data_IF_044371784979
#
_entry.id   IF_044371784979
#
_cell.length_a   1.000
_cell.length_b   1.000
_cell.length_c   1.000
_cell.angle_alpha   90.00
_cell.angle_beta   90.00
_cell.angle_gamma   90.00
#
_symmetry.space_group_name_H-M   'P 1'
#
loop_
_entity.id
_entity.type
_entity.pdbx_description
1 polymer ?
#
# COMPACT_ATOMS: atom_id res chain seq x y z
N UNK A 1 -9.10 4.62 8.23
CA UNK A 1 -8.36 3.17 9.01
C UNK A 1 -6.68 2.67 7.92
N UNK A 2 -6.61 2.59 8.16
CA UNK A 2 -4.99 1.96 7.87
C UNK A 2 -4.45 0.81 8.04
N UNK A 3 -4.10 -0.49 6.88
CA UNK A 3 -4.07 -0.87 6.33
C UNK A 3 -2.49 -1.39 6.09
N UNK A 4 -1.58 -2.23 6.90
CA UNK A 4 -0.08 -2.05 7.18
C UNK A 4 -0.35 -3.71 6.28
N UNK A 5 0.39 -3.71 5.13
CA UNK A 5 0.30 -4.75 4.40
C UNK A 5 1.58 -5.91 4.04
N UNK A 6 1.63 -7.07 4.08
CA UNK A 6 2.56 -7.84 3.66
C UNK A 6 2.23 -8.60 2.19
N UNK A 7 3.18 -8.70 2.17
CA UNK A 7 3.15 -9.91 0.86
C UNK A 7 3.84 -11.43 0.93
N UNK A 8 3.99 -12.09 2.41
CA UNK A 8 4.11 -13.29 3.17
C UNK A 8 3.44 -14.42 2.50
N UNK A 9 3.58 -14.97 1.66
CA UNK A 9 3.01 -16.62 0.89
C UNK A 9 2.40 -17.58 2.17
N UNK A 10 1.52 -17.03 3.44
CA UNK A 10 1.39 -17.50 4.61
C UNK A 10 -0.10 -17.32 4.97
N UNK A 11 -1.27 -17.83 5.58
CA UNK A 11 -2.42 -17.77 5.69
C UNK A 11 -2.26 -16.38 6.34
N UNK A 12 -2.00 -16.53 7.63
CA UNK A 12 -1.95 -15.22 8.91
C UNK A 12 -0.36 -14.74 8.44
N UNK A 13 -0.33 -13.58 7.69
CA UNK A 13 0.82 -13.12 7.68
C UNK A 13 1.26 -11.89 9.12
N UNK A 14 2.25 -12.40 9.42
CA UNK A 14 2.64 -11.11 10.67
C UNK A 14 2.65 -10.06 10.59
N UNK A 15 2.99 -9.60 9.15
CA UNK A 15 3.28 -8.23 9.25
C UNK A 15 1.92 -7.41 8.81
N UNK A 16 0.36 -8.20 8.75
CA UNK A 16 -0.86 -7.51 8.09
C UNK A 16 -1.70 -7.13 9.20
N UNK A 17 -1.37 -5.31 9.38
CA UNK A 17 -1.76 -5.39 10.54
C UNK A 17 -3.24 -3.77 10.31
N UNK A 18 -4.08 -3.82 11.01
CA UNK A 18 -5.65 -3.31 10.56
C UNK A 18 -6.00 -2.08 11.89
N UNK A 19 -5.80 -1.00 11.64
CA UNK A 19 -6.01 -0.20 12.59
C UNK A 19 -7.31 1.23 11.72
N UNK A 20 -8.22 1.38 12.86
CA UNK A 20 -8.97 2.57 12.59
C UNK A 20 -8.98 3.47 13.51
N UNK A 21 -9.59 5.04 13.37
CA UNK A 21 -9.35 5.75 13.94
C UNK A 21 -10.95 6.75 14.50
N UNK A 22 -11.27 6.52 15.82
CA UNK A 22 -12.50 7.03 15.88
C UNK A 22 -12.49 8.16 17.01
N UNK A 23 -13.34 8.34 17.42
CA UNK A 23 -13.38 10.29 18.40
C UNK A 23 -12.59 9.28 19.97
N UNK A 24 -12.50 8.27 20.11
CA UNK A 24 -11.40 7.96 21.33
C UNK A 24 -10.26 7.55 20.91
N UNK A 25 -9.71 8.15 19.85
CA UNK A 25 -8.04 7.66 19.39
C UNK A 25 -7.57 6.65 18.44
N UNK A 26 -6.64 6.11 17.95
CA UNK A 26 -6.50 5.19 16.78
C UNK A 26 -6.35 3.55 17.62
N UNK A 27 -7.35 2.72 17.16
CA UNK A 27 -7.36 1.67 17.71
C UNK A 27 -7.28 0.54 16.43
N UNK A 28 -6.50 -0.90 16.90
CA UNK A 28 -5.53 -1.46 16.41
C UNK A 28 -6.80 -3.20 16.41
N UNK A 29 -7.50 -3.09 15.28
CA UNK A 29 -8.33 -3.91 15.01
C UNK A 29 -7.99 -5.50 14.81
N UNK A 30 -7.85 -6.58 16.11
CA UNK A 30 -7.49 -7.70 16.40
C UNK A 30 -8.60 -8.85 15.88
N UNK A 31 -7.97 -10.12 15.42
CA UNK A 31 -8.39 -11.08 15.26
C UNK A 31 -7.38 -12.01 16.05
N UNK A 32 -8.38 -13.17 16.48
CA UNK A 32 -7.58 -14.61 17.52
C UNK A 32 -6.68 -14.50 16.70
N UNK A 33 -6.47 -15.30 14.91
CA UNK A 33 -5.58 -16.24 14.40
C UNK A 33 -5.09 -15.19 13.93
N UNK A 34 -4.78 -13.68 13.69
CA UNK A 34 -4.18 -12.90 13.29
C UNK A 34 -4.89 -12.31 11.84
N UNK A 35 -4.76 -11.48 11.09
CA UNK A 35 -5.69 -10.62 10.04
C UNK A 35 -4.82 -12.06 8.81
N UNK A 36 -5.79 -12.52 7.91
CA UNK A 36 -5.40 -12.80 6.62
C UNK A 36 -6.14 -12.10 5.22
N UNK A 37 -5.30 -12.19 4.29
CA UNK A 37 -6.00 -11.30 2.78
C UNK A 37 -7.53 -11.21 2.05
N UNK A 38 -7.75 -12.46 2.54
CA UNK A 38 -9.42 -13.03 2.25
C UNK A 38 -10.42 -12.38 3.53
N UNK A 39 -9.49 -12.46 4.99
CA UNK A 39 -10.70 -11.89 5.74
C UNK A 39 -10.30 -10.49 5.65
N UNK A 40 -9.19 -9.58 5.24
CA UNK A 40 -9.22 -8.27 4.81
C UNK A 40 -10.00 -8.06 3.71
N UNK A 41 -10.38 -8.59 2.54
CA UNK A 41 -11.15 -8.47 1.01
C UNK A 41 -12.62 -9.08 1.68
N UNK A 42 -13.09 -9.49 2.67
CA UNK A 42 -14.47 -10.13 3.05
C UNK A 42 -14.77 -8.60 4.02
N UNK A 43 -13.79 -8.34 4.91
CA UNK A 43 -14.28 -6.45 5.63
C UNK A 43 -14.20 -5.73 5.08
N UNK A 44 -13.51 -5.63 3.48
CA UNK A 44 -13.52 -4.22 2.54
C UNK A 44 -15.16 -4.68 2.09
N UNK A 45 -15.50 -5.74 1.48
CA UNK A 45 -17.05 -6.01 0.98
C UNK A 45 -18.17 -5.47 1.39
N UNK A 46 -17.77 -5.93 3.19
CA UNK A 46 -18.39 -5.20 4.39
C UNK A 46 -18.92 -4.05 3.83
N UNK A 47 -17.62 -3.38 4.57
CA UNK A 47 -17.65 -1.78 3.98
C UNK A 47 -18.24 -0.69 3.33
N UNK A 48 -18.23 -1.80 1.56
CA UNK A 48 -18.68 -1.62 0.95
C UNK A 48 -20.32 -1.52 0.37
N UNK A 49 -20.38 -2.57 1.39
CA UNK A 49 -22.09 -3.22 1.40
C UNK A 49 -23.20 -2.29 2.52
N UNK A 50 -22.20 -1.86 3.69
CA UNK A 50 -22.18 -0.79 4.67
C UNK A 50 -22.47 0.53 4.02
N UNK A 51 -21.82 0.88 3.08
CA UNK A 51 -21.43 1.89 2.49
C UNK A 51 -20.70 3.09 3.44
N UNK A 52 -20.18 2.52 4.39
CA UNK A 52 -19.17 2.96 5.20
C UNK A 52 -18.38 4.41 4.46
N UNK A 53 -18.76 5.49 5.32
CA UNK A 53 -17.59 7.09 4.86
C UNK A 53 -16.64 6.60 5.57
N UNK A 54 -15.90 6.56 4.51
CA UNK A 54 -14.50 5.48 5.22
C UNK A 54 -13.31 6.02 4.15
N UNK A 55 -12.30 6.55 4.53
CA UNK A 55 -11.16 6.87 4.08
C UNK A 55 -10.14 5.23 4.21
N UNK A 56 -9.67 4.77 3.54
CA UNK A 56 -8.48 3.27 3.41
C UNK A 56 -7.61 3.59 2.73
N UNK A 57 -6.89 3.63 3.93
CA UNK A 57 -4.90 3.40 3.34
C UNK A 57 -4.52 2.59 3.37
N UNK A 58 -4.24 1.86 2.36
CA UNK A 58 -2.96 0.51 2.07
C UNK A 58 -1.86 0.62 1.95
N UNK A 59 -0.73 0.34 2.59
CA UNK A 59 0.14 0.36 2.84
C UNK A 59 0.95 -0.37 1.45
N UNK A 60 0.59 -0.50 0.38
CA UNK A 60 1.19 -1.38 -1.16
C UNK A 60 1.20 -0.17 -2.05
N UNK A 61 2.08 -0.59 -3.19
CA UNK A 61 2.04 0.01 -4.47
C UNK A 61 0.84 -0.78 -5.10
N UNK A 62 -0.40 0.16 -5.95
CA UNK A 62 -1.42 -0.82 -6.26
C UNK A 62 -1.25 -0.58 -8.01
N UNK A 63 0.27 -0.40 -8.41
CA UNK A 63 0.50 -0.52 -10.07
C UNK A 63 2.07 -0.74 -9.48
N UNK A 64 2.50 -0.65 -11.14
CA UNK A 64 4.14 -1.17 -11.00
C UNK A 64 4.55 0.34 -12.23
N UNK A 65 5.76 0.83 -12.27
CA UNK A 65 6.14 1.57 -13.00
C UNK A 65 5.57 1.58 -14.16
N UNK A 66 5.40 2.35 -14.73
CA UNK A 66 4.87 2.52 -16.48
C UNK A 66 5.05 3.81 -16.85
N UNK A 67 5.14 4.68 -16.72
CA UNK A 67 5.48 5.73 -17.84
C UNK A 67 6.70 5.81 -18.51
N UNK A 68 7.42 5.77 -17.31
CA UNK A 68 9.19 5.71 -17.94
C UNK A 68 9.42 4.80 -18.99
N UNK A 69 8.75 3.84 -19.55
CA UNK A 69 8.55 3.13 -20.28
C UNK A 69 7.45 3.04 -21.41
N UNK A 70 6.17 3.90 -21.12
CA UNK A 70 5.17 3.06 -21.47
C UNK A 70 4.66 1.77 -21.88
N UNK A 71 5.05 0.98 -20.37
CA UNK A 71 4.98 -0.33 -20.19
C UNK A 71 5.46 -0.49 -18.85
N UNK A 72 4.26 -1.66 -18.54
CA UNK A 72 4.86 -2.64 -16.96
C UNK A 72 5.96 -3.28 -17.37
N UNK A 73 5.85 -4.21 -18.49
CA UNK A 73 6.78 -5.28 -18.77
C UNK A 73 7.53 -4.99 -19.92
N UNK A 74 8.53 -4.03 -20.14
CA UNK A 74 9.39 -3.96 -21.62
C UNK A 74 9.70 -5.29 -22.13
N UNK A 75 9.64 -5.59 -23.28
CA UNK A 75 10.23 -6.47 -24.38
C UNK A 75 8.88 -7.63 -24.20
N UNK A 76 7.69 -7.64 -23.25
CA UNK A 76 6.47 -8.85 -23.00
C UNK A 76 5.62 -8.19 -23.47
N UNK A 77 4.85 -8.60 -25.11
CA UNK A 77 4.03 -7.95 -25.94
C UNK A 77 2.71 -8.39 -25.07
N UNK A 78 2.59 -9.06 -24.09
CA UNK A 78 1.08 -9.04 -23.55
C UNK A 78 1.42 -8.64 -21.78
N UNK A 79 2.08 -7.11 -22.48
CA UNK A 79 2.31 -6.36 -20.95
C UNK A 79 1.03 -5.81 -20.82
N UNK A 80 0.24 -5.28 -19.69
CA UNK A 80 -1.08 -4.79 -19.63
C UNK A 80 -1.25 -3.64 -19.98
N UNK A 81 -2.08 -2.65 -20.48
CA UNK A 81 -2.19 -1.09 -20.88
C UNK A 81 -2.33 -0.01 -19.54
N UNK A 82 -3.23 -0.71 -18.41
CA UNK A 82 -3.61 -0.06 -17.64
C UNK A 82 -3.19 -0.29 -16.29
N UNK A 83 -3.51 -0.07 -14.88
CA UNK A 83 -3.56 -0.92 -13.97
C UNK A 83 -4.95 -1.96 -13.43
N UNK A 84 -6.15 -1.51 -13.74
CA UNK A 84 -7.20 -2.57 -14.02
C UNK A 84 -6.71 -3.62 -14.66
N UNK A 85 -5.96 -3.82 -15.94
CA UNK A 85 -5.63 -5.10 -16.77
C UNK A 85 -4.25 -5.57 -15.86
N UNK A 86 -3.65 -4.61 -15.47
CA UNK A 86 -2.46 -5.43 -14.34
C UNK A 86 -2.97 -6.20 -13.47
N UNK A 87 -4.12 -5.32 -12.48
CA UNK A 87 -4.52 -6.54 -11.43
C UNK A 87 -5.26 -7.95 -12.03
N UNK A 88 -5.93 -7.75 -13.09
CA UNK A 88 -6.41 -8.60 -13.59
C UNK A 88 -5.58 -10.08 -14.24
N UNK A 89 -4.72 -9.49 -14.73
CA UNK A 89 -3.54 -10.37 -15.29
C UNK A 89 -2.24 -10.62 -13.86
N UNK A 90 -2.24 -10.14 -12.84
CA UNK A 90 -1.45 -10.54 -12.03
C UNK A 90 -2.26 -11.56 -11.15
N UNK A 91 -3.94 -11.57 -10.79
CA UNK A 91 -4.67 -12.24 -10.33
C UNK A 91 -4.77 -14.03 -10.73
N UNK A 92 -5.60 -13.85 -12.51
CA UNK A 92 -5.28 -14.77 -12.87
C UNK A 92 -3.66 -15.78 -12.88
N UNK A 93 -2.61 -15.34 -13.20
CA UNK A 93 -1.55 -15.69 -13.13
C UNK A 93 -1.37 -16.93 -11.66
N UNK A 94 -1.74 -16.05 -10.94
CA UNK A 94 -1.70 -16.33 -9.37
C UNK A 94 -3.19 -17.06 -9.40
N UNK A 95 -4.01 -17.43 -9.52
CA UNK A 95 -5.39 -18.31 -9.19
C UNK A 95 -5.06 -19.19 -8.47
N UNK A 96 -3.67 -20.43 -8.59
CA UNK A 96 -4.21 -21.02 -7.92
C UNK A 96 -2.66 -21.12 -6.76
N UNK A 97 -2.42 -19.96 -6.39
CA UNK A 97 -1.56 -19.76 -5.39
C UNK A 97 -2.04 -19.51 -4.17
N UNK A 98 -2.28 -20.07 -3.03
CA UNK A 98 -2.78 -20.11 -2.27
C UNK A 98 -3.03 -18.64 -0.72
N UNK A 99 -3.56 -18.31 -0.47
CA UNK A 99 -3.50 -17.67 0.61
C UNK A 99 -3.28 -15.60 0.08
N UNK A 100 -4.63 -15.70 -1.51
CA UNK A 100 -3.64 -14.71 -2.07
C UNK A 100 -2.25 -14.16 -2.56
N UNK A 101 -1.51 -15.03 -2.35
CA UNK A 101 -0.22 -15.16 -2.61
C UNK A 101 -0.14 -14.11 -4.30
N UNK A 102 1.36 -14.11 -4.35
CA UNK A 102 1.38 -14.22 -6.06
C UNK A 102 2.89 -14.31 -6.48
N UNK A 103 3.07 -15.65 -6.16
CA UNK A 103 4.18 -16.55 -6.52
C UNK A 103 4.62 -16.92 -7.19
N UNK A 104 3.13 -17.40 -8.45
CA UNK A 104 3.24 -17.59 -9.95
C UNK A 104 3.78 -16.37 -10.58
N UNK A 105 3.24 -15.45 -10.49
CA UNK A 105 3.62 -14.03 -11.02
C UNK A 105 5.18 -13.87 -11.42
N UNK A 106 5.80 -13.94 -9.94
CA UNK A 106 6.96 -13.27 -9.78
C UNK A 106 7.91 -14.53 -10.21
N UNK A 107 7.39 -16.02 -10.43
CA UNK A 107 8.42 -17.15 -10.91
C UNK A 107 8.07 -17.59 -12.53
N UNK A 108 7.09 -17.07 -13.45
CA UNK A 108 6.94 -17.16 -14.79
C UNK A 108 8.20 -16.04 -15.26
N UNK A 109 8.37 -16.68 -16.41
CA UNK A 109 9.69 -16.90 -17.04
C UNK A 109 9.90 -15.12 -18.03
N UNK A 110 8.91 -14.67 -18.10
CA UNK A 110 9.43 -13.36 -18.86
C UNK A 110 9.18 -12.26 -17.79
N UNK A 111 7.91 -12.30 -16.61
CA UNK A 111 8.24 -11.23 -15.92
C UNK A 111 9.21 -11.69 -14.84
N UNK A 112 10.20 -12.66 -14.81
CA UNK A 112 10.69 -12.36 -13.61
C UNK A 112 12.08 -12.16 -14.35
N UNK A 113 12.51 -11.49 -15.47
CA UNK A 113 13.46 -10.80 -15.81
C UNK A 113 13.42 -9.23 -14.88
N UNK A 114 12.26 -8.47 -14.73
CA UNK A 114 11.96 -7.37 -14.14
C UNK A 114 12.11 -7.42 -12.75
N UNK A 115 12.33 -8.53 -12.08
CA UNK A 115 11.99 -8.61 -10.45
C UNK A 115 13.54 -9.00 -10.01
N UNK A 116 13.79 -7.88 -8.52
CA UNK A 116 14.93 -8.60 -8.22
C UNK A 116 14.65 -9.63 -6.87
N UNK A 117 15.07 -10.58 -7.18
CA UNK A 117 15.09 -11.58 -6.12
C UNK A 117 16.31 -11.98 -5.25
N UNK A 118 16.41 -12.49 -4.32
CA UNK A 118 17.66 -13.15 -3.16
C UNK A 118 18.80 -13.25 -3.72
N UNK A 119 18.98 -13.89 -4.90
CA UNK A 119 20.28 -14.58 -5.46
C UNK A 119 20.29 -13.69 -6.65
N UNK A 120 19.39 -13.35 -7.41
CA UNK A 120 19.03 -12.77 -8.65
C UNK A 120 18.65 -12.07 -9.08
N UNK A 121 19.20 -11.03 -10.12
CA UNK A 121 18.58 -9.59 -10.45
C UNK A 121 18.11 -10.39 -11.82
N UNK A 122 16.70 -9.73 -12.14
CA UNK A 122 16.41 -9.81 -13.66
C UNK A 122 17.23 -9.26 -14.37
N UNK A 123 17.48 -9.46 -16.00
CA UNK A 123 18.14 -8.53 -16.65
C UNK A 123 17.64 -7.63 -17.21
N UNK A 124 16.07 -7.30 -17.00
CA UNK A 124 15.38 -6.13 -16.99
C UNK A 124 14.74 -5.54 -16.05
N UNK A 125 15.71 -5.97 -14.45
CA UNK A 125 15.18 -4.69 -13.16
C UNK A 125 16.02 -3.32 -13.36
N UNK A 126 17.03 -2.93 -14.68
CA UNK A 126 17.37 -1.98 -14.33
C UNK A 126 18.22 -1.96 -13.47
N UNK A 127 19.06 -0.70 -13.42
CA UNK A 127 20.21 -0.33 -12.39
C UNK A 127 20.11 0.53 -10.92
N UNK A 128 20.97 -0.37 -9.68
CA UNK A 128 20.61 0.65 -8.62
C UNK A 128 19.30 0.01 -7.77
N UNK A 129 18.73 1.07 -7.81
CA UNK A 129 17.29 0.86 -7.18
C UNK A 129 16.37 0.04 -8.09
N UNK A 130 16.06 -0.03 -9.64
CA UNK A 130 14.93 -0.75 -10.17
C UNK A 130 14.68 0.91 -10.95
N UNK A 131 13.35 0.46 -11.47
CA UNK A 131 12.27 0.93 -12.01
C UNK A 131 11.51 1.84 -11.03
N UNK A 132 11.00 3.34 -10.88
CA UNK A 132 10.48 3.95 -9.62
C UNK A 132 9.28 4.18 -10.37
N UNK A 133 8.28 4.46 -9.91
CA UNK A 133 7.29 5.45 -10.62
C UNK A 133 7.12 6.89 -10.34
N UNK A 134 6.47 7.47 -10.68
CA UNK A 134 6.63 8.99 -10.90
C UNK A 134 6.41 9.54 -9.28
N UNK A 135 5.31 9.18 -8.59
CA UNK A 135 5.11 9.50 -7.50
C UNK A 135 6.30 8.82 -6.33
N UNK A 136 6.79 7.90 -6.77
CA UNK A 136 7.72 7.06 -6.27
C UNK A 136 9.59 7.98 -6.39
N UNK A 137 9.48 8.89 -7.48
CA UNK A 137 10.61 9.67 -7.91
C UNK A 137 10.32 11.31 -7.25
N UNK A 138 9.11 11.58 -6.93
CA UNK A 138 8.79 12.61 -6.25
C UNK A 138 8.86 12.40 -4.52
N UNK A 139 8.66 11.17 -4.36
CA UNK A 139 9.46 11.06 -2.70
C UNK A 139 10.52 11.03 -2.68
N UNK A 140 11.96 10.30 -3.76
CA UNK A 140 13.08 10.97 -3.71
C UNK A 140 13.19 12.17 -3.39
N UNK A 141 12.88 13.15 -4.48
CA UNK A 141 12.71 14.74 -4.31
C UNK A 141 12.73 15.59 -3.11
N UNK A 142 11.60 14.75 -2.10
CA UNK A 142 10.95 15.01 -0.63
C UNK A 142 11.84 14.52 -0.04
N UNK A 143 13.20 13.77 -0.09
CA UNK A 143 14.16 13.47 1.02
C UNK A 143 13.55 11.69 1.70
N UNK A 144 12.52 11.04 1.16
CA UNK A 144 11.82 9.75 1.46
C UNK A 144 13.13 9.00 0.72
N UNK A 145 12.68 7.32 1.19
CA UNK A 145 13.20 6.30 0.61
C UNK A 145 12.59 4.92 -0.26
N UNK A 146 11.57 5.60 -1.24
CA UNK A 146 11.11 4.27 -1.63
C UNK A 146 11.85 3.43 -2.50
N UNK A 147 11.14 2.31 -2.77
CA UNK A 147 11.90 1.14 -3.33
C UNK A 147 11.45 0.58 -4.00
N UNK A 148 11.67 0.09 -5.47
CA UNK A 148 10.72 -0.50 -6.31
C UNK A 148 9.96 -1.26 -6.12
N UNK A 149 8.87 -1.33 -6.95
CA UNK A 149 7.43 -2.48 -6.35
C UNK A 149 8.31 -3.71 -7.46
N UNK A 150 9.45 -3.70 -8.20
CA UNK A 150 10.50 -5.02 -8.88
C UNK A 150 11.07 -5.07 -7.92
N UNK A 151 10.97 -4.96 -6.42
CA UNK A 151 11.91 -5.20 -5.45
C UNK A 151 11.36 -6.39 -4.74
N UNK A 152 11.76 -7.53 -4.46
CA UNK A 152 10.97 -8.57 -3.83
C UNK A 152 12.21 -8.91 -2.68
N UNK A 153 13.19 -8.12 -2.48
CA UNK A 153 13.97 -8.56 -1.46
C UNK A 153 14.51 -7.72 -0.50
N UNK A 154 14.76 -7.99 0.52
CA UNK A 154 15.24 -7.19 2.16
C UNK A 154 13.93 -6.92 2.80
N UNK A 155 14.40 -6.00 3.75
CA UNK A 155 13.06 -5.52 4.63
C UNK A 155 12.34 -4.82 3.86
N UNK A 156 12.11 -3.95 3.06
CA UNK A 156 11.06 -3.40 1.91
C UNK A 156 10.82 -4.40 0.82
N UNK A 157 10.06 -5.10 0.95
CA UNK A 157 9.63 -6.19 -0.08
C UNK A 157 8.54 -5.99 -0.52
N UNK A 158 8.32 -4.85 -0.94
CA UNK A 158 7.73 -3.90 -1.48
C UNK A 158 6.76 -4.16 -2.58
N UNK A 159 7.74 -5.03 -3.86
CA UNK A 159 7.03 -6.14 -4.93
C UNK A 159 5.94 -6.99 -4.56
N UNK A 160 6.46 -7.83 -3.47
CA UNK A 160 5.66 -8.84 -2.74
C UNK A 160 3.80 -8.34 -2.40
N UNK A 161 4.43 -7.55 -1.25
CA UNK A 161 2.97 -6.43 -0.88
C UNK A 161 2.37 -6.30 -2.13
N UNK A 162 2.64 -5.40 -2.77
CA UNK A 162 2.17 -5.03 -4.27
C UNK A 162 1.35 -5.68 -4.99
N UNK A 163 1.80 -6.72 -5.40
CA UNK A 163 1.10 -7.68 -6.35
C UNK A 163 0.01 -8.55 -5.63
N UNK A 164 0.21 -8.75 -4.24
CA UNK A 164 -0.68 -9.40 -2.88
C UNK A 164 -1.84 -8.66 -3.18
N UNK A 165 -1.55 -7.25 -3.00
CA UNK A 165 -2.60 -6.14 -2.57
C UNK A 165 -3.66 -5.63 -4.18
N UNK A 166 -2.64 -6.08 -5.49
CA UNK A 166 -3.68 -6.35 -6.92
C UNK A 166 -4.34 -7.12 -6.53
N UNK A 167 -4.00 -8.48 -5.74
CA UNK A 167 -5.50 -9.10 -6.17
C UNK A 167 -6.55 -9.04 -5.48
N UNK A 168 -6.10 -8.57 -4.19
CA UNK A 168 -7.22 -8.05 -3.49
C UNK A 168 -8.30 -6.96 -4.01
N UNK A 169 -7.64 -6.07 -4.52
CA UNK A 169 -8.19 -4.73 -5.76
C UNK A 169 -8.83 -5.19 -6.54
N UNK A 170 -8.78 -6.55 -7.28
CA UNK A 170 -9.21 -6.73 -8.34
C UNK A 170 -9.93 -7.21 -8.22
N UNK A 171 -10.40 -8.59 -6.84
CA UNK A 171 -11.41 -9.42 -6.24
C UNK A 171 -12.03 -8.32 -5.93
N UNK A 172 -12.39 -7.10 -5.40
CA UNK A 172 -13.05 -5.96 -5.13
C UNK A 172 -14.30 -5.70 -5.64
N UNK A 173 -13.87 -6.34 -7.33
CA UNK A 173 -14.81 -5.94 -8.77
C UNK A 173 -15.16 -4.41 -8.54
N UNK A 174 -14.71 -3.35 -8.11
CA UNK A 174 -15.14 -1.92 -8.07
C UNK A 174 -15.59 -1.69 -6.56
N UNK A 175 -16.45 -2.64 -6.17
CA UNK A 175 -17.63 -2.53 -4.69
C UNK A 175 -16.86 -1.13 -4.43
N UNK A 176 -15.05 -0.91 -3.59
CA UNK A 176 -14.43 0.59 -3.64
C UNK A 176 -13.89 0.73 -4.81
N UNK A 177 -14.40 2.40 -4.71
CA UNK A 177 -13.20 2.90 -5.61
C UNK A 177 -11.71 3.35 -5.02
N UNK A 178 -10.91 3.01 -5.72
CA UNK A 178 -9.54 3.34 -5.54
C UNK A 178 -9.18 4.38 -6.06
N UNK A 179 -8.44 5.21 -5.71
CA UNK A 179 -8.13 6.63 -6.03
C UNK A 179 -6.18 6.14 -6.40
N UNK A 180 -5.93 7.01 -7.40
CA UNK A 180 -6.84 8.21 -8.19
C UNK A 180 -7.11 7.22 -9.38
N UNK A 181 -7.12 5.96 -9.91
CA UNK A 181 -7.90 5.03 -10.48
C UNK A 181 -9.49 5.33 -11.21
N UNK A 182 -9.99 5.68 -10.31
CA UNK A 182 -11.56 5.44 -9.89
C UNK A 182 -12.04 7.27 -9.56
N UNK A 183 -12.94 7.37 -9.93
CA UNK A 183 -13.31 8.50 -9.77
C UNK A 183 -13.69 8.66 -8.25
N UNK A 184 -13.41 10.06 -7.43
CA UNK A 184 -14.07 10.02 -5.55
C UNK A 184 -15.58 9.89 -5.81
N UNK A 185 -16.56 9.30 -4.83
CA UNK A 185 -17.71 9.26 -4.58
C UNK A 185 -18.36 9.99 -3.50
N UNK A 186 -19.10 11.12 -3.81
CA UNK A 186 -19.67 11.94 -2.82
C UNK A 186 -19.88 11.77 -1.61
N UNK A 187 -20.14 9.97 -1.08
CA UNK A 187 -20.00 9.46 0.24
C UNK A 187 -19.67 7.89 0.35
N UNK A 188 -19.06 7.77 1.00
CA UNK A 188 -19.07 6.00 1.05
C UNK A 188 -17.43 5.68 1.11
N UNK A 189 -16.78 4.43 1.21
CA UNK A 189 -15.41 4.21 1.21
C UNK A 189 -14.89 4.32 -0.15
N UNK A 190 -13.29 5.16 0.65
CA UNK A 190 -12.59 5.48 -0.70
C UNK A 190 -11.25 4.47 -0.36
N UNK A 191 -10.60 3.88 -1.22
CA UNK A 191 -9.12 3.18 -0.68
C UNK A 191 -7.86 4.16 -1.65
N UNK A 192 -7.08 4.44 -0.77
CA UNK A 192 -5.67 4.72 -1.49
C UNK A 192 -4.66 4.46 -0.92
N UNK A 193 -3.71 4.45 -1.83
CA UNK A 193 -2.07 4.32 -1.38
C UNK A 193 -1.55 5.19 -0.47
N UNK A 194 -1.25 4.53 0.58
CA UNK A 194 -0.28 4.95 1.77
C UNK A 194 1.23 4.84 2.01
N UNK A 195 1.74 5.40 2.75
CA UNK A 195 3.60 5.18 2.62
C UNK A 195 3.52 5.52 4.16
N UNK A 196 3.75 4.70 4.79
CA UNK A 196 3.81 4.78 6.45
C UNK A 196 4.59 5.72 7.07
N UNK A 197 5.86 5.88 6.45
CA UNK A 197 7.40 7.02 6.31
C UNK A 197 6.56 7.99 6.36
N UNK A 198 5.20 8.39 5.66
CA UNK A 198 5.04 9.45 5.44
C UNK A 198 4.16 10.60 6.87
N UNK A 199 3.47 9.18 6.98
CA UNK A 199 2.93 9.67 8.31
C UNK A 199 3.30 9.55 9.57
N UNK A 200 4.56 8.93 9.75
CA UNK A 200 5.97 8.83 10.76
C UNK A 200 6.40 10.56 10.84
N UNK A 201 6.87 10.68 9.55
CA UNK A 201 7.27 12.42 9.00
C UNK A 201 6.17 13.06 9.66
N UNK A 202 5.06 12.80 9.38
CA UNK A 202 4.15 14.13 9.73
C UNK A 202 4.13 14.20 11.27
N UNK A 203 4.33 13.30 11.56
CA UNK A 203 4.28 13.12 13.41
C UNK A 203 5.60 13.16 14.18
N UNK A 204 6.34 13.60 13.48
CA UNK A 204 7.92 14.32 13.77
C UNK A 204 8.68 13.31 14.08
N UNK A 205 8.48 12.15 13.98
CA UNK A 205 9.57 10.47 13.68
C UNK A 205 10.99 10.70 12.89
N UNK A 206 11.53 11.12 13.59
CA UNK A 206 13.03 11.25 12.95
C UNK A 206 13.76 9.90 12.21
N UNK A 207 13.94 10.21 10.80
CA UNK A 207 14.51 9.46 10.30
C UNK A 207 15.32 8.39 10.94
N UNK A 208 15.80 6.97 10.82
CA UNK A 208 16.03 5.94 11.90
C UNK A 208 15.67 5.99 13.38
N UNK A 209 15.05 6.73 13.47
CA UNK A 209 14.31 6.51 15.22
C UNK A 209 12.73 5.79 14.87
N UNK A 210 12.63 6.03 13.50
CA UNK A 210 11.24 5.27 13.13
C UNK A 210 10.60 4.11 14.00
N UNK A 211 10.87 3.51 14.65
CA UNK A 211 10.71 2.25 15.41
C UNK A 211 9.67 2.94 16.75
N UNK A 212 8.47 3.07 16.53
CA UNK A 212 7.92 3.20 18.25
C UNK A 212 7.36 2.02 18.79
N UNK A 213 8.24 1.49 20.37
CA UNK A 213 8.60 0.62 20.93
C UNK A 213 7.60 0.81 21.78
N UNK A 214 6.71 1.57 22.57
CA UNK A 214 6.04 1.96 23.86
C UNK A 214 4.87 2.80 23.68
N UNK A 215 3.89 2.65 24.36
CA UNK A 215 2.73 3.41 24.32
C UNK A 215 3.14 4.85 24.38
N UNK A 216 4.09 5.45 25.31
CA UNK A 216 4.33 7.01 25.91
C UNK A 216 5.36 7.74 24.09
N UNK A 217 5.93 6.99 23.35
CA UNK A 217 6.76 7.13 22.50
C UNK A 217 5.19 7.07 20.96
N UNK A 218 4.47 5.91 20.92
CA UNK A 218 3.78 6.14 20.25
C UNK A 218 2.71 7.27 20.33
N UNK A 219 2.30 7.42 21.51
CA UNK A 219 1.33 8.59 22.23
C UNK A 219 1.47 9.89 22.12
N UNK A 220 2.65 10.05 21.49
CA UNK A 220 4.06 11.22 21.56
C UNK A 220 3.39 11.79 20.27
N UNK A 221 4.22 10.99 19.70
CA UNK A 221 3.75 10.72 18.43
C UNK A 221 2.20 11.13 17.57
N UNK A 222 0.97 10.62 18.04
CA UNK A 222 -0.17 10.84 18.01
C UNK A 222 -0.31 12.19 18.54
N UNK A 223 -0.10 12.52 19.29
CA UNK A 223 -0.37 13.71 19.82
C UNK A 223 0.07 14.98 18.55
N UNK A 224 1.24 15.03 18.07
CA UNK A 224 1.65 15.96 16.79
C UNK A 224 1.02 16.07 15.85
N UNK A 225 0.14 14.67 15.54
CA UNK A 225 -1.41 14.25 14.26
C UNK A 225 -2.39 14.66 15.18
N UNK A 226 -2.72 15.77 16.19
CA UNK A 226 -4.07 16.22 16.84
C UNK A 226 -4.74 14.94 17.35
N UNK A 227 -4.38 13.93 17.42
CA UNK A 227 -4.80 12.47 17.68
C UNK A 227 -5.03 12.59 19.10
N UNK A 228 -6.19 12.02 19.45
CA UNK A 228 -6.24 11.58 21.20
C UNK A 228 -5.30 9.90 21.13
N UNK A 229 -4.21 9.81 22.21
CA UNK A 229 -3.64 8.55 22.39
C UNK A 229 -4.90 7.15 22.26
N UNK A 230 -3.74 6.52 22.00
CA UNK A 230 -4.06 4.79 20.99
C UNK A 230 -5.02 4.20 22.22
N UNK A 231 -5.72 3.16 21.63
CA UNK A 231 -6.33 1.85 22.90
C UNK A 231 -5.35 1.04 22.63
N UNK A 232 -4.88 1.19 24.16
CA UNK A 232 -3.38 -0.19 24.75
C UNK A 232 -3.57 -1.44 23.85
N UNK A 233 -2.48 -1.52 23.22
CA UNK A 233 -2.26 -2.91 23.13
C UNK A 233 -0.90 -3.71 23.55
N UNK A 234 -1.45 -5.15 23.36
CA UNK A 234 -0.28 -5.79 24.03
C UNK A 234 0.99 -6.17 23.13
N UNK A 235 1.29 -5.65 22.11
CA UNK A 235 3.09 -5.64 21.86
C UNK A 235 3.14 -4.20 20.79
N UNK A 236 3.91 -3.44 21.15
CA UNK A 236 4.30 -2.59 20.21
C UNK A 236 5.90 -2.75 18.92
N UNK A 237 5.25 -2.97 17.65
CA UNK A 237 5.64 -3.78 16.40
C UNK A 237 5.88 -2.61 15.55
N UNK A 238 6.11 -2.80 14.85
CA UNK A 238 6.41 -2.04 13.80
C UNK A 238 5.05 -2.06 13.03
N UNK A 239 4.62 -3.14 12.80
CA UNK A 239 3.64 -3.31 12.02
C UNK A 239 1.93 -2.72 12.41
N UNK A 240 1.72 -2.65 13.90
CA UNK A 240 0.81 -2.31 15.21
C UNK A 240 1.04 -0.67 14.86
N UNK A 241 1.85 -0.14 15.24
CA UNK A 241 2.70 1.41 15.15
C UNK A 241 2.51 1.58 13.57
N UNK A 242 3.05 1.41 13.27
CA UNK A 242 2.65 1.72 11.07
C UNK A 242 1.20 2.16 10.79
N UNK A 243 0.06 0.98 11.55
CA UNK A 243 -1.07 1.02 10.89
C UNK A 243 -1.85 2.16 11.68
N UNK A 244 -1.45 2.16 13.01
CA UNK A 244 -2.20 3.26 14.23
C UNK A 244 -1.87 4.28 13.79
N UNK A 245 -0.47 4.95 13.58
CA UNK A 245 -0.09 6.27 13.31
C UNK A 245 -0.61 6.49 11.79
N UNK A 246 -0.25 5.49 11.13
CA UNK A 246 -1.10 5.99 9.47
C UNK A 246 -2.69 6.20 9.79
N UNK A 247 -3.16 5.43 10.33
CA UNK A 247 -4.83 5.75 10.55
C UNK A 247 -4.86 7.41 11.40
N UNK A 248 -4.27 7.80 12.00
CA UNK A 248 -4.55 8.79 12.65
C UNK A 248 -4.12 9.74 11.53
N UNK A 249 -3.09 10.15 10.98
CA UNK A 249 -2.42 10.82 9.75
C UNK A 249 -3.77 10.72 8.44
N UNK A 250 -4.05 9.53 8.20
CA UNK A 250 -5.13 9.54 7.21
C UNK A 250 -6.30 10.91 7.91
N UNK A 251 -6.80 10.66 9.32
CA UNK A 251 -7.64 11.32 9.72
C UNK A 251 -7.27 12.94 9.61
N UNK A 252 -5.87 13.23 9.84
CA UNK A 252 -5.93 14.36 10.03
C UNK A 252 -5.89 14.92 8.77
N UNK A 253 -5.54 14.62 7.85
CA UNK A 253 -5.38 14.87 6.07
C UNK A 253 -6.30 14.79 5.02
N UNK A 254 -7.37 14.23 5.17
CA UNK A 254 -8.19 13.36 4.80
C UNK A 254 -8.73 14.56 3.47
N UNK A 255 -9.50 16.01 4.13
CA UNK A 255 -10.05 16.95 4.05
C UNK A 255 -9.27 17.97 3.22
N UNK A 256 -7.49 17.79 3.13
CA UNK A 256 -6.84 18.71 2.34
C UNK A 256 -6.30 18.20 0.64
N UNK A 257 -7.73 19.24 0.19
CA UNK A 257 -7.95 19.07 -1.43
C UNK A 257 -6.67 19.22 -2.00
N UNK A 258 -5.76 19.48 -1.71
CA UNK A 258 -3.85 19.52 -2.36
C UNK A 258 -3.65 18.39 -2.16
N UNK A 259 -3.95 17.11 -1.63
CA UNK A 259 -3.71 15.76 -1.76
C UNK A 259 -4.47 14.91 -2.47
N UNK A 260 -5.33 15.42 -2.83
CA UNK A 260 -6.48 14.54 -4.13
C UNK A 260 -5.97 14.91 -5.53
N UNK A 261 -5.67 16.54 -5.42
CA UNK A 261 -5.06 16.59 -6.61
C UNK A 261 -3.82 17.57 -6.87
N UNK A 262 -2.74 16.12 -6.68
CA UNK A 262 -1.08 16.48 -6.83
C UNK A 262 -0.62 17.08 -8.17
N UNK A 263 -0.19 17.60 -8.53
CA UNK A 263 0.38 18.39 -9.95
C UNK A 263 1.41 17.68 -10.49
N UNK A 264 1.50 16.50 -10.16
CA UNK A 264 2.33 15.20 -10.96
C UNK A 264 1.42 14.33 -11.37
N UNK A 265 0.31 14.30 -10.68
CA UNK A 265 -0.73 13.31 -11.13
C UNK A 265 -1.48 13.91 -12.38
N UNK A 266 -1.16 13.26 -13.90
CA UNK A 266 -1.35 13.66 -14.70
C UNK A 266 -2.71 12.26 -15.30
N UNK A 267 -3.20 11.92 -16.10
CA UNK A 267 -4.70 11.64 -16.60
C UNK A 267 -3.97 10.12 -16.54
N UNK A 268 -2.48 10.02 -17.57
CA UNK A 268 -1.70 8.61 -17.87
C UNK A 268 -1.31 8.46 -16.40
N UNK A 269 -0.82 9.21 -15.46
CA UNK A 269 -0.13 8.35 -14.63
C UNK A 269 -1.33 8.04 -13.46
N UNK A 270 -2.50 8.22 -13.28
CA UNK A 270 -3.44 8.22 -12.92
C UNK A 270 -4.24 6.33 -13.23
N UNK A 271 -4.37 6.22 -14.60
CA UNK A 271 -4.23 5.06 -15.25
C UNK A 271 -3.96 4.06 -15.15
N UNK A 272 -2.26 4.41 -14.99
CA UNK A 272 -1.64 3.54 -15.22
C UNK A 272 -0.91 3.11 -13.80
N UNK A 273 0.13 4.27 -13.01
CA UNK A 273 1.04 4.25 -11.85
C UNK A 273 -0.02 4.04 -10.39
N UNK A 274 -1.07 4.84 -10.66
CA UNK A 274 -1.58 5.05 -9.73
C UNK A 274 -0.66 6.31 -8.77
N UNK A 275 -1.13 6.42 -7.54
CA UNK A 275 -0.92 7.99 -6.49
C UNK A 275 -0.37 6.95 -5.18
N UNK A 276 0.68 7.67 -4.28
CA UNK A 276 0.67 7.79 -3.04
C UNK A 276 0.23 9.01 -2.33
N UNK A 277 -0.72 8.94 -1.64
CA UNK A 277 -1.78 9.98 -0.83
C UNK A 277 -0.66 10.71 0.33
N UNK A 278 -0.46 11.88 0.00
CA UNK A 278 0.26 12.86 0.88
C UNK A 278 1.49 13.01 -0.03
N UNK A 279 1.95 12.94 -1.05
CA UNK A 279 2.91 12.95 -2.02
C UNK A 279 2.01 14.14 -2.99
N UNK A 280 3.22 15.42 -2.95
CA UNK A 280 2.59 16.66 -3.49
C UNK A 280 3.52 16.90 -5.20
#
# INVERSE_FOLDING_TARGET
MAIDWSGQAVAHPKGLAVAEVGDAGPELIVRERGWSRGAVLDWLVGLAAARADMLIGLDLSPALPFVDKDTYFPGWDASPPDARALWAIVDTMAADDPFLAASSVVADAELSRHFRRQRACGDLFGVGRGRLRVCEERQLLAGLSPTSCFNLVGAAQVGKSSLTGMRVLHRLRGAIPVWPFDPLPDTGPVIVEIYTTIAARAAGVRKGLSKLRDAASLDAALAVLGSAAHVPIARYDDHATDALLSAAWLRQVAGDGGLWTPAGLTGQVAQTEGWTFGVR
#
